data_IF_002556313398
#
_entry.id   IF_002556313398
#
_cell.length_a   1.000
_cell.length_b   1.000
_cell.length_c   1.000
_cell.angle_alpha   90.00
_cell.angle_beta   90.00
_cell.angle_gamma   90.00
#
_symmetry.space_group_name_H-M   'P 1'
#
loop_
_entity.id
_entity.type
_entity.pdbx_description
1 polymer ?
#
# COMPACT_ATOMS: atom_id res chain seq x y z
N UNK A 1 23.98 -46.19 4.88
CA UNK A 1 22.82 -45.23 3.80
C UNK A 1 21.35 -44.63 3.83
N UNK A 2 21.69 -43.12 4.20
CA UNK A 2 20.27 -42.43 5.00
C UNK A 2 20.78 -41.10 3.74
N UNK A 3 19.68 -41.00 3.25
CA UNK A 3 19.46 -39.66 2.65
C UNK A 3 19.72 -38.60 1.94
N UNK A 4 19.77 -39.44 0.73
CA UNK A 4 19.50 -38.87 -1.10
C UNK A 4 18.01 -38.38 -1.24
N UNK A 5 16.92 -39.18 -1.29
CA UNK A 5 15.55 -39.52 -1.40
C UNK A 5 15.02 -37.91 -0.35
N UNK A 6 15.38 -38.13 0.40
CA UNK A 6 14.89 -37.29 1.81
C UNK A 6 15.29 -35.53 1.54
N UNK A 7 16.57 -35.44 1.36
CA UNK A 7 17.15 -34.36 1.21
C UNK A 7 16.67 -33.19 -0.35
N UNK A 8 16.29 -34.07 -1.23
CA UNK A 8 15.72 -33.73 -2.77
C UNK A 8 13.96 -33.46 -2.37
N UNK A 9 13.27 -34.68 -1.85
CA UNK A 9 11.97 -34.16 -1.69
C UNK A 9 12.25 -32.91 -0.75
N UNK A 10 12.62 -32.42 0.57
CA UNK A 10 12.29 -31.60 1.08
C UNK A 10 13.11 -30.19 0.08
N UNK A 11 13.48 -30.28 -0.72
CA UNK A 11 14.16 -28.94 -1.45
C UNK A 11 12.97 -28.59 -2.63
N UNK A 12 12.19 -29.84 -3.04
CA UNK A 12 11.34 -29.64 -3.76
C UNK A 12 9.75 -29.52 -3.42
N UNK A 13 9.45 -29.17 -1.92
CA UNK A 13 8.59 -29.33 -0.97
C UNK A 13 9.22 -27.48 -0.71
N UNK A 14 10.36 -27.62 -0.22
CA UNK A 14 10.67 -25.86 -0.55
C UNK A 14 11.01 -25.05 -1.57
N UNK A 15 10.97 -25.18 -2.53
CA UNK A 15 10.85 -24.79 -3.66
C UNK A 15 8.86 -24.41 -3.88
N UNK A 16 8.23 -25.23 -4.16
CA UNK A 16 6.91 -24.93 -3.74
C UNK A 16 6.23 -23.81 -3.54
N UNK A 17 7.05 -23.95 -1.67
CA UNK A 17 6.46 -23.25 -0.66
C UNK A 17 6.97 -21.85 -1.38
N UNK A 18 8.14 -21.81 -1.52
CA UNK A 18 8.42 -20.27 -2.07
C UNK A 18 7.49 -19.35 -3.61
N UNK A 19 7.90 -20.47 -4.01
CA UNK A 19 6.66 -20.06 -5.89
C UNK A 19 5.45 -19.56 -4.52
N UNK A 20 4.54 -20.47 -3.84
CA UNK A 20 3.15 -19.76 -3.92
C UNK A 20 3.60 -18.79 -2.62
N UNK A 21 4.49 -17.97 -1.97
CA UNK A 21 4.79 -17.15 -1.22
C UNK A 21 4.93 -15.90 -2.79
N UNK A 22 5.67 -16.09 -3.47
CA UNK A 22 6.20 -15.18 -4.62
C UNK A 22 4.87 -14.85 -5.50
N UNK A 23 3.68 -15.88 -5.38
CA UNK A 23 2.67 -15.45 -6.07
C UNK A 23 1.70 -14.45 -5.41
N UNK A 24 1.51 -14.76 -4.18
CA UNK A 24 0.95 -14.69 -3.27
C UNK A 24 1.15 -12.83 -3.48
N UNK A 25 2.29 -12.87 -2.74
CA UNK A 25 3.38 -11.36 -2.80
C UNK A 25 2.99 -10.79 -3.89
N UNK A 26 3.23 -11.11 -5.53
CA UNK A 26 2.72 -10.10 -6.70
C UNK A 26 0.86 -10.11 -6.58
N UNK A 27 0.11 -11.27 -6.53
CA UNK A 27 -1.12 -10.58 -6.28
C UNK A 27 -1.58 -9.43 -5.08
N UNK A 28 -0.48 -9.57 -4.22
CA UNK A 28 -0.96 -8.31 -3.22
C UNK A 28 -0.44 -6.78 -3.54
N UNK A 29 1.06 -6.80 -4.23
CA UNK A 29 1.28 -5.59 -4.85
C UNK A 29 0.47 -5.21 -5.53
N UNK A 30 -0.21 -6.26 -6.79
CA UNK A 30 -1.18 -5.52 -7.66
C UNK A 30 -2.30 -4.99 -7.23
N UNK A 31 -2.88 -5.48 -5.97
CA UNK A 31 -4.12 -5.09 -5.22
C UNK A 31 -3.74 -3.89 -4.42
N UNK A 32 -2.45 -3.22 -4.28
CA UNK A 32 -1.87 -2.11 -3.67
C UNK A 32 -2.16 -1.16 -4.05
N UNK A 33 -1.27 -1.57 -5.98
CA UNK A 33 -1.05 -0.55 -6.66
C UNK A 33 -2.79 -0.38 -6.97
N UNK A 34 -3.47 -1.28 -7.38
CA UNK A 34 -4.87 -0.70 -7.91
C UNK A 34 -5.56 0.18 -6.82
N UNK A 35 -5.46 -0.35 -5.83
CA UNK A 35 -6.02 0.56 -4.30
C UNK A 35 -5.57 1.80 -4.20
N UNK A 36 -4.24 2.34 -4.66
CA UNK A 36 -3.97 3.39 -4.58
C UNK A 36 -4.05 4.57 -5.36
N UNK A 37 -4.11 4.13 -6.84
CA UNK A 37 -4.59 4.51 -7.95
C UNK A 37 -5.80 5.08 -7.57
N UNK A 38 -7.43 3.80 -7.58
CA UNK A 38 -8.70 3.86 -7.20
C UNK A 38 -8.89 5.31 -6.11
N UNK A 39 -8.38 5.29 -4.73
CA UNK A 39 -8.04 6.22 -4.32
C UNK A 39 -7.98 7.89 -4.82
N UNK A 40 -6.87 8.00 -5.25
CA UNK A 40 -6.53 9.02 -6.48
C UNK A 40 -7.50 9.44 -7.36
N UNK A 41 -8.47 8.36 -8.50
CA UNK A 41 -8.58 8.60 -9.19
C UNK A 41 -9.88 9.40 -8.65
N UNK A 42 -10.27 8.68 -7.44
CA UNK A 42 -11.90 8.82 -6.59
C UNK A 42 -11.91 10.09 -6.34
N UNK A 43 -10.61 10.76 -5.32
CA UNK A 43 -10.52 11.98 -4.90
C UNK A 43 -10.07 13.12 -6.02
N UNK A 44 -9.88 12.74 -7.19
CA UNK A 44 -9.32 13.29 -8.40
C UNK A 44 -10.60 14.13 -8.78
N UNK A 45 -11.81 12.68 -8.69
CA UNK A 45 -13.17 13.23 -9.52
C UNK A 45 -13.90 14.03 -8.45
N UNK A 46 -13.65 13.70 -6.72
CA UNK A 46 -14.55 14.65 -5.94
C UNK A 46 -14.32 16.24 -5.86
N UNK A 47 -12.86 15.87 -6.17
CA UNK A 47 -12.41 17.84 -5.63
C UNK A 47 -11.24 17.85 -7.17
N UNK A 48 -11.58 17.76 -8.01
CA UNK A 48 -10.83 17.93 -8.83
C UNK A 48 -9.54 18.59 -8.89
N UNK A 49 -8.88 18.85 -10.36
CA UNK A 49 -7.53 19.01 -11.10
C UNK A 49 -6.55 20.33 -10.06
N UNK A 50 -7.38 20.90 -9.55
CA UNK A 50 -6.76 22.09 -8.76
C UNK A 50 -6.28 21.79 -7.16
N UNK A 51 -7.01 20.44 -6.60
CA UNK A 51 -6.42 19.92 -5.24
C UNK A 51 -5.44 18.96 -5.69
N UNK A 52 -4.46 19.18 -4.54
CA UNK A 52 -3.70 17.48 -4.98
C UNK A 52 -3.77 16.48 -4.15
N UNK A 53 -3.33 15.36 -4.35
CA UNK A 53 -3.80 14.24 -3.66
C UNK A 53 -3.01 13.48 -3.89
N UNK A 54 -2.36 12.96 -2.47
CA UNK A 54 -1.79 12.73 -1.81
C UNK A 54 -2.04 11.15 -1.25
N UNK A 55 -1.68 9.89 -1.36
CA UNK A 55 -2.26 8.42 -0.84
C UNK A 55 -0.66 8.01 -0.71
N UNK A 56 -0.62 7.21 0.94
CA UNK A 56 1.04 7.24 1.22
C UNK A 56 0.39 5.83 2.42
N UNK A 57 0.84 4.97 2.33
CA UNK A 57 1.06 3.89 3.54
C UNK A 57 2.35 3.71 4.41
N UNK A 58 3.42 4.71 3.86
CA UNK A 58 4.66 4.48 5.17
C UNK A 58 4.67 5.15 5.97
N UNK A 59 4.97 5.09 7.02
CA UNK A 59 4.85 5.91 8.23
C UNK A 59 5.93 7.19 8.19
N UNK A 60 4.82 8.50 8.34
CA UNK A 60 5.38 10.02 8.26
C UNK A 60 5.34 10.81 8.96
N UNK A 61 5.67 12.19 9.01
CA UNK A 61 4.99 12.96 9.79
C UNK A 61 4.80 13.82 8.28
N UNK A 62 3.62 14.59 8.74
CA UNK A 62 3.46 15.91 7.80
C UNK A 62 3.23 17.22 8.19
N UNK A 63 2.62 18.17 7.61
CA UNK A 63 3.00 19.27 7.83
C UNK A 63 1.63 20.27 7.06
N UNK A 64 1.12 21.10 6.81
CA UNK A 64 -0.09 21.23 5.37
C UNK A 64 -0.11 22.91 6.28
N UNK A 65 -0.16 23.74 5.18
CA UNK A 65 -0.37 25.05 5.06
C UNK A 65 -1.63 25.44 5.65
N UNK A 66 -2.03 26.17 6.19
CA UNK A 66 -3.64 26.42 6.49
C UNK A 66 -4.21 25.29 7.95
N UNK A 67 -5.24 25.67 7.94
CA UNK A 67 -6.13 24.63 8.97
C UNK A 67 -7.09 23.45 8.14
N UNK A 68 -6.94 22.47 9.14
CA UNK A 68 -7.15 21.07 8.79
C UNK A 68 -9.12 21.42 8.49
N UNK A 69 -9.79 20.63 7.49
CA UNK A 69 -11.36 20.77 7.52
C UNK A 69 -11.40 22.14 6.69
N UNK A 70 -10.68 22.95 5.98
CA UNK A 70 -10.80 24.11 5.23
C UNK A 70 -9.89 24.28 3.94
N UNK A 71 -8.73 24.56 4.66
CA UNK A 71 -7.41 24.17 3.68
C UNK A 71 -7.12 22.97 2.70
N UNK A 72 -6.89 21.65 4.11
CA UNK A 72 -6.87 20.52 3.51
C UNK A 72 -7.74 19.66 4.13
N UNK A 73 -7.63 18.32 3.84
CA UNK A 73 -8.42 17.02 4.65
C UNK A 73 -7.76 16.26 5.04
N UNK A 74 -7.76 14.83 5.67
CA UNK A 74 -6.90 13.26 5.75
C UNK A 74 -8.07 12.49 5.82
N UNK A 75 -7.81 11.20 5.76
CA UNK A 75 -8.13 10.31 5.98
C UNK A 75 -7.25 9.03 6.41
N UNK A 76 -7.84 7.74 6.85
CA UNK A 76 -6.77 6.82 6.85
C UNK A 76 -7.96 5.59 6.62
N UNK A 77 -7.54 5.12 5.14
CA UNK A 77 -8.00 3.61 5.23
C UNK A 77 -7.40 2.44 5.26
N UNK A 78 -8.30 1.31 5.33
CA UNK A 78 -7.02 -0.16 5.41
C UNK A 78 -7.31 -1.02 4.14
N UNK A 79 -6.46 -1.79 4.08
CA UNK A 79 -6.12 -2.65 2.86
C UNK A 79 -5.69 -3.90 3.08
N UNK A 80 -7.14 -4.94 3.02
CA UNK A 80 -6.12 -6.29 3.84
C UNK A 80 -5.74 -6.91 2.12
N UNK A 81 -4.26 -7.41 2.74
CA UNK A 81 -3.59 -7.82 1.71
C UNK A 81 -3.53 -9.99 2.24
N UNK A 82 -3.16 -10.51 1.65
CA UNK A 82 -2.74 -12.29 1.87
C UNK A 82 -1.73 -12.40 2.34
N UNK A 83 -0.72 -11.67 2.53
CA UNK A 83 0.79 -11.32 2.99
C UNK A 83 0.83 -10.52 3.94
N UNK A 84 0.77 -10.51 5.17
CA UNK A 84 1.19 -9.16 6.53
C UNK A 84 -0.16 -9.17 6.82
N UNK A 85 -1.65 -9.08 6.26
CA UNK A 85 -2.16 -8.30 7.07
C UNK A 85 -2.97 -7.99 6.44
N UNK A 86 -2.99 -6.48 7.47
CA UNK A 86 -3.89 -4.89 6.87
C UNK A 86 -2.95 -3.86 6.58
N UNK A 87 -3.05 -3.40 5.38
CA UNK A 87 -1.56 -2.22 5.12
C UNK A 87 -2.76 -0.80 5.52
N UNK A 88 -2.25 -0.15 6.34
CA UNK A 88 -3.17 1.30 6.72
C UNK A 88 -2.25 2.17 5.61
N UNK A 89 -3.34 2.90 4.88
CA UNK A 89 -2.90 4.03 4.20
C UNK A 89 -3.47 5.27 4.24
N UNK A 90 -2.74 6.30 4.71
CA UNK A 90 -3.26 7.75 4.74
C UNK A 90 -3.50 8.38 3.35
N UNK A 91 -4.78 9.49 3.47
CA UNK A 91 -5.17 10.17 2.27
C UNK A 91 -5.03 11.63 2.33
N UNK A 92 -4.40 12.41 1.58
CA UNK A 92 -4.57 14.06 1.80
C UNK A 92 -5.16 14.39 0.52
N UNK A 93 -6.62 15.54 0.70
CA UNK A 93 -6.64 16.38 -0.31
C UNK A 93 -6.02 17.76 0.55
N UNK A 94 -5.32 18.99 -0.71
CA UNK A 94 -5.16 19.96 -0.26
C UNK A 94 -5.15 20.74 -1.33
N UNK A 95 -5.88 21.85 -0.93
CA UNK A 95 -5.66 23.26 -2.14
C UNK A 95 -4.24 24.07 -1.84
N UNK A 96 -3.46 23.72 -0.75
CA UNK A 96 -2.47 24.46 -0.41
C UNK A 96 -0.81 24.32 -0.52
N UNK A 97 0.24 24.30 -0.08
CA UNK A 97 1.24 23.32 0.04
C UNK A 97 1.22 22.83 1.09
N UNK A 98 2.00 21.97 1.44
CA UNK A 98 2.67 20.89 2.53
C UNK A 98 3.84 20.57 2.08
N UNK A 99 4.47 19.49 3.54
CA UNK A 99 5.40 18.80 3.27
C UNK A 99 5.11 17.35 3.93
N UNK A 100 5.56 16.19 3.26
CA UNK A 100 5.51 14.94 3.95
C UNK A 100 7.34 14.43 4.46
N UNK A 101 6.72 13.85 5.60
CA UNK A 101 8.72 13.87 6.02
C UNK A 101 8.13 12.29 6.08
N UNK A 102 9.30 11.55 5.59
CA UNK A 102 9.92 9.85 6.68
C UNK A 102 10.54 10.14 7.60
#
# INVERSE_FOLDING_TARGET
LVQRGTVSDLADVGAKIAQIILKAQAADNDVRARFAQNMVDGFRREYGDATNIVVIHTEHDYTWNGAQGDAWEHWHYELDVQIGGTIGYEMYASKVGGYLKR
#
